data_IF_953451141426
#
_entry.id   IF_953451141426
#
_cell.length_a   1.000
_cell.length_b   1.000
_cell.length_c   1.000
_cell.angle_alpha   90.00
_cell.angle_beta   90.00
_cell.angle_gamma   90.00
#
_symmetry.space_group_name_H-M   'P 1'
#
loop_
_entity.id
_entity.type
_entity.pdbx_description
1 polymer ?
#
# COMPACT_ATOMS: atom_id res chain seq x y z
N UNK A 1 -57.59 -8.55 43.80
CA UNK A 1 -56.91 -7.46 42.60
C UNK A 1 -55.50 -8.10 42.57
N UNK A 2 -55.25 -8.36 41.60
CA UNK A 2 -54.17 -9.81 41.25
C UNK A 2 -52.85 -8.13 40.49
N UNK A 3 -51.53 -7.40 41.01
CA UNK A 3 -50.99 -7.04 40.30
C UNK A 3 -49.91 -7.40 39.57
N UNK A 4 -50.23 -7.74 38.02
CA UNK A 4 -49.00 -7.95 36.93
C UNK A 4 -47.69 -6.75 37.12
N UNK A 5 -47.05 -7.32 37.64
CA UNK A 5 -45.57 -6.76 37.66
C UNK A 5 -45.15 -7.29 35.51
N UNK A 6 -45.35 -5.97 34.93
CA UNK A 6 -44.50 -6.47 33.71
C UNK A 6 -42.83 -6.49 33.72
N UNK A 7 -42.13 -7.18 33.55
CA UNK A 7 -40.55 -7.16 33.64
C UNK A 7 -39.78 -6.68 32.10
N UNK A 8 -39.73 -5.61 32.26
CA UNK A 8 -39.44 -5.39 30.74
C UNK A 8 -37.95 -5.67 30.60
N UNK A 9 -37.73 -6.89 29.81
CA UNK A 9 -36.28 -7.29 29.48
C UNK A 9 -35.94 -6.51 28.54
N UNK A 10 -34.59 -5.67 28.92
CA UNK A 10 -33.91 -4.80 28.21
C UNK A 10 -32.49 -5.88 27.23
N UNK A 11 -33.04 -5.95 26.14
CA UNK A 11 -31.78 -6.81 25.75
C UNK A 11 -30.88 -6.00 25.31
N UNK A 12 -29.74 -5.65 25.85
CA UNK A 12 -28.20 -4.81 25.64
C UNK A 12 -27.57 -5.84 24.17
N UNK A 13 -28.18 -5.28 22.55
CA UNK A 13 -27.65 -5.95 21.62
C UNK A 13 -26.00 -5.25 22.13
N UNK A 14 -24.76 -5.59 22.37
CA UNK A 14 -23.81 -5.08 22.45
C UNK A 14 -23.55 -5.63 21.14
N UNK A 15 -23.00 -4.80 20.06
CA UNK A 15 -22.65 -5.13 18.60
C UNK A 15 -20.76 -5.04 18.67
N UNK A 16 -20.80 -6.08 18.91
CA UNK A 16 -19.48 -6.57 19.00
C UNK A 16 -19.09 -6.61 17.03
N UNK A 17 -17.92 -5.62 17.12
CA UNK A 17 -17.44 -5.51 15.88
C UNK A 17 -16.33 -6.16 15.48
N UNK A 18 -16.21 -7.64 15.46
CA UNK A 18 -15.36 -8.68 15.13
C UNK A 18 -14.95 -7.99 13.54
N UNK A 19 -13.73 -7.37 13.57
CA UNK A 19 -12.75 -7.17 12.76
C UNK A 19 -12.36 -8.21 11.94
N UNK A 20 -12.72 -9.01 11.21
CA UNK A 20 -11.96 -9.99 10.56
C UNK A 20 -10.96 -9.12 9.86
N UNK A 21 -9.54 -9.80 10.29
CA UNK A 21 -8.72 -9.06 9.56
C UNK A 21 -8.60 -9.74 7.75
N UNK A 22 -8.72 -8.61 6.75
CA UNK A 22 -8.91 -8.62 5.45
C UNK A 22 -7.95 -9.70 4.99
N UNK A 23 -8.26 -10.67 4.42
CA UNK A 23 -7.55 -12.00 3.57
C UNK A 23 -7.38 -11.48 2.41
N UNK A 24 -7.21 -12.04 0.91
CA UNK A 24 -6.59 -11.96 -0.09
C UNK A 24 -8.02 -11.49 -0.58
N UNK A 25 -8.65 -10.07 -1.23
CA UNK A 25 -9.32 -9.40 -1.94
C UNK A 25 -9.66 -10.61 -3.71
N UNK A 26 -10.40 -9.83 -4.04
CA UNK A 26 -10.20 -10.23 -5.64
C UNK A 26 -9.59 -8.77 -6.54
N UNK A 27 -9.26 -9.05 -7.91
CA UNK A 27 -8.82 -8.33 -9.11
C UNK A 27 -10.74 -7.04 -9.60
N UNK A 28 -11.69 -7.71 -9.15
CA UNK A 28 -13.10 -7.47 -9.32
C UNK A 28 -13.38 -6.51 -8.35
N UNK A 29 -13.10 -6.47 -7.01
CA UNK A 29 -13.27 -5.44 -5.99
C UNK A 29 -12.36 -4.50 -5.82
N UNK A 30 -11.18 -4.22 -6.24
CA UNK A 30 -10.02 -3.26 -6.23
C UNK A 30 -10.86 -3.01 -7.55
N UNK A 31 -11.05 -3.23 -8.80
CA UNK A 31 -11.15 -2.58 -9.76
C UNK A 31 -12.56 -1.58 -9.98
N UNK A 32 -13.82 -2.32 -9.07
CA UNK A 32 -15.24 -1.44 -9.01
C UNK A 32 -15.08 -0.50 -7.91
N UNK A 33 -13.69 -0.77 -6.94
CA UNK A 33 -13.46 0.58 -5.55
C UNK A 33 -12.41 1.62 -7.15
N UNK A 34 -11.98 1.36 -7.69
CA UNK A 34 -10.75 1.99 -8.10
C UNK A 34 -11.41 2.80 -9.24
N UNK A 35 -12.59 2.32 -9.98
CA UNK A 35 -13.06 2.95 -11.18
C UNK A 35 -14.42 4.55 -10.59
N UNK A 36 -14.47 4.45 -9.15
CA UNK A 36 -15.16 5.59 -8.46
C UNK A 36 -14.16 6.56 -8.16
N UNK A 37 -13.01 6.56 -7.99
CA UNK A 37 -12.01 7.60 -7.87
C UNK A 37 -11.97 7.78 -6.28
N UNK A 38 -11.29 9.11 -5.69
CA UNK A 38 -11.02 9.48 -4.78
C UNK A 38 -10.64 8.41 -3.42
N UNK A 39 -9.87 7.35 -3.69
CA UNK A 39 -8.99 6.07 -3.24
C UNK A 39 -7.65 6.41 -2.87
N UNK A 40 -6.94 6.14 -1.68
CA UNK A 40 -6.01 6.05 -1.49
C UNK A 40 -5.05 4.26 -1.84
N UNK A 41 -4.28 4.17 -3.27
CA UNK A 41 -3.75 2.64 -3.22
C UNK A 41 -2.32 2.76 -3.08
N UNK A 42 -2.07 1.89 -1.79
CA UNK A 42 -0.76 1.50 -1.55
C UNK A 42 -0.45 0.37 -2.64
N UNK A 43 0.83 0.16 -2.95
CA UNK A 43 1.16 -0.50 -3.68
C UNK A 43 2.29 -0.99 -3.07
N UNK A 44 2.69 -2.83 -2.56
CA UNK A 44 4.17 -2.74 -2.58
C UNK A 44 4.92 -3.26 -4.00
N UNK A 45 5.88 -2.61 -3.80
CA UNK A 45 6.99 -3.04 -5.27
C UNK A 45 6.66 -4.60 -5.82
N UNK A 46 6.51 -4.32 -7.07
CA UNK A 46 6.67 -6.15 -7.96
C UNK A 46 7.85 -6.93 -7.24
N UNK A 47 7.77 -8.18 -7.25
CA UNK A 47 9.10 -8.37 -7.24
C UNK A 47 10.10 -8.50 -7.33
N UNK A 48 11.10 -8.45 -6.45
CA UNK A 48 12.71 -8.55 -6.25
C UNK A 48 13.37 -9.46 -5.73
N UNK A 49 14.07 -10.19 -6.83
CA UNK A 49 14.79 -11.15 -5.90
C UNK A 49 15.83 -10.99 -4.79
N UNK A 50 16.00 -11.61 -3.44
CA UNK A 50 16.89 -11.10 -2.70
C UNK A 50 18.08 -11.68 -3.15
N UNK A 51 19.19 -11.15 -3.21
CA UNK A 51 20.47 -11.66 -4.15
C UNK A 51 21.33 -12.63 -2.78
N UNK A 52 21.87 -13.18 -2.33
CA UNK A 52 22.57 -14.11 -1.28
C UNK A 52 21.71 -14.04 -0.20
N UNK A 53 20.79 -14.14 -0.04
CA UNK A 53 19.97 -13.81 1.27
C UNK A 53 20.40 -12.54 2.45
N UNK A 54 21.15 -11.76 1.94
CA UNK A 54 21.63 -10.91 2.79
C UNK A 54 20.87 -9.38 2.55
N UNK A 55 20.30 -8.63 3.75
CA UNK A 55 19.97 -7.58 3.45
C UNK A 55 20.73 -6.39 3.22
N UNK A 56 20.14 -5.56 2.05
CA UNK A 56 20.62 -4.54 1.58
C UNK A 56 21.31 -3.56 2.81
N UNK A 57 22.83 -4.06 2.70
CA UNK A 57 23.36 -2.64 3.67
C UNK A 57 23.55 -1.30 3.95
N UNK A 58 22.98 -0.68 5.01
CA UNK A 58 22.27 0.70 5.23
C UNK A 58 23.44 1.64 4.20
N UNK A 59 24.52 1.21 4.38
CA UNK A 59 25.59 2.26 4.13
C UNK A 59 25.92 2.59 2.30
N UNK A 60 25.78 1.59 1.63
CA UNK A 60 25.34 1.15 0.36
C UNK A 60 24.82 2.02 -0.22
N UNK A 61 23.28 2.42 -0.06
CA UNK A 61 22.13 2.53 -0.08
C UNK A 61 22.32 4.49 -1.37
N UNK A 62 23.27 5.38 0.26
CA UNK A 62 23.55 7.01 0.41
C UNK A 62 23.25 7.65 -1.34
N UNK A 63 24.93 6.62 -1.32
CA UNK A 63 25.57 6.74 -2.40
C UNK A 63 24.18 6.61 -3.97
N UNK A 64 24.10 5.41 -4.49
CA UNK A 64 23.01 4.73 -5.11
C UNK A 64 21.86 5.19 -5.07
N UNK A 65 21.33 5.64 -4.58
CA UNK A 65 20.37 6.12 -4.15
C UNK A 65 19.96 7.65 -4.71
N UNK A 66 20.78 8.32 -4.83
CA UNK A 66 21.44 9.88 -5.06
C UNK A 66 21.45 9.80 -6.83
N UNK A 67 22.04 8.74 -6.78
CA UNK A 67 21.92 8.44 -8.74
C UNK A 67 21.54 7.83 -9.49
N UNK A 68 20.07 6.83 -8.48
CA UNK A 68 18.88 5.82 -9.14
C UNK A 68 20.00 5.01 -9.85
N UNK A 69 21.46 4.30 -9.52
CA UNK A 69 21.78 3.14 -9.83
C UNK A 69 21.64 1.99 -9.53
N UNK A 70 20.91 1.55 -9.95
CA UNK A 70 20.26 0.24 -10.29
C UNK A 70 20.84 -1.23 -10.26
N UNK A 71 22.27 -1.06 -10.54
CA UNK A 71 22.85 -2.16 -11.01
C UNK A 71 23.49 -2.90 -9.73
N UNK A 72 23.55 -1.47 -8.16
CA UNK A 72 23.58 -1.64 -7.05
C UNK A 72 23.08 -1.83 -5.88
N UNK A 73 21.49 -1.65 -6.54
CA UNK A 73 20.69 -1.81 -5.87
C UNK A 73 20.04 -3.50 -5.93
N UNK A 74 18.76 -3.80 -4.96
CA UNK A 74 18.25 -4.95 -5.06
C UNK A 74 16.58 -4.28 -6.35
N UNK A 75 16.81 -5.21 -7.27
CA UNK A 75 15.95 -4.90 -8.16
C UNK A 75 15.29 -5.94 -8.73
N UNK A 76 13.91 -5.38 -9.61
CA UNK A 76 12.70 -6.51 -10.11
C UNK A 76 14.14 -7.48 -10.46
N UNK A 77 13.67 -8.33 -10.89
CA UNK A 77 14.09 -9.80 -11.47
C UNK A 77 13.01 -9.54 -12.80
N UNK A 78 12.55 -10.88 -13.95
CA UNK A 78 11.78 -10.69 -14.77
C UNK A 78 10.73 -11.24 -14.56
N UNK A 79 10.20 -12.13 -13.61
CA UNK A 79 8.96 -12.11 -13.08
C UNK A 79 8.56 -10.74 -12.46
N UNK A 80 9.73 -9.76 -11.35
CA UNK A 80 9.38 -8.58 -10.95
C UNK A 80 9.06 -7.60 -12.47
N UNK A 81 9.70 -7.44 -13.15
CA UNK A 81 9.36 -6.73 -14.31
C UNK A 81 7.76 -7.58 -15.11
N UNK A 82 7.54 -8.47 -15.42
CA UNK A 82 6.29 -8.88 -15.96
C UNK A 82 4.83 -8.65 -14.81
N UNK A 83 5.41 -8.85 -13.08
CA UNK A 83 4.44 -8.48 -12.23
C UNK A 83 4.36 -6.84 -12.34
N UNK A 84 4.88 -6.04 -12.57
CA UNK A 84 5.12 -4.66 -12.69
C UNK A 84 4.37 -3.97 -14.14
N UNK A 85 4.20 -4.67 -15.41
CA UNK A 85 3.56 -4.52 -16.62
C UNK A 85 2.42 -5.43 -16.39
N UNK A 86 1.84 -6.52 -15.36
CA UNK A 86 0.61 -6.70 -15.30
C UNK A 86 -0.12 -5.62 -13.96
N UNK A 87 0.52 -5.04 -13.48
CA UNK A 87 -0.08 -3.73 -12.48
C UNK A 87 0.03 -2.40 -13.87
N UNK A 88 0.50 -2.18 -14.64
CA UNK A 88 0.73 -1.14 -15.20
C UNK A 88 -0.80 -1.59 -16.13
N UNK A 89 -0.81 -2.57 -16.82
CA UNK A 89 -2.20 -2.72 -17.59
C UNK A 89 -3.00 -2.60 -16.96
N UNK A 90 -3.39 -3.39 -15.78
CA UNK A 90 -4.74 -3.32 -15.31
C UNK A 90 -5.06 -1.55 -14.77
N UNK A 91 -4.23 -0.81 -14.43
CA UNK A 91 -4.74 0.45 -14.60
C UNK A 91 -4.93 1.53 -15.72
N UNK A 92 -4.51 1.15 -16.78
CA UNK A 92 -4.45 1.68 -18.05
C UNK A 92 -5.52 1.07 -19.52
N UNK A 93 -5.45 -0.04 -18.79
CA UNK A 93 -6.93 -0.68 -19.64
C UNK A 93 -8.08 -0.69 -19.04
N UNK A 94 -8.18 -0.64 -18.23
CA UNK A 94 -9.44 -0.05 -17.13
C UNK A 94 -9.71 1.73 -17.49
N UNK A 95 -8.80 2.08 -17.58
CA UNK A 95 -9.18 3.37 -17.24
C UNK A 95 -9.64 4.40 -16.14
N UNK A 96 -8.23 3.90 -14.84
CA UNK A 96 -8.54 4.16 -13.89
C UNK A 96 -8.36 5.63 -13.86
N UNK A 97 -8.82 6.16 -12.91
CA UNK A 97 -8.53 7.71 -12.78
C UNK A 97 -8.00 8.28 -11.76
N UNK A 98 -6.74 8.52 -12.66
CA UNK A 98 -5.19 8.59 -11.14
C UNK A 98 -4.78 10.24 -11.33
N UNK A 99 -4.74 10.55 -9.89
CA UNK A 99 -4.63 12.53 -9.64
C UNK A 99 -2.95 12.06 -9.95
N UNK A 100 -2.76 11.20 -8.73
CA UNK A 100 -1.13 11.28 -8.85
C UNK A 100 0.14 9.80 -8.35
N UNK A 101 0.75 9.61 -8.65
CA UNK A 101 1.22 8.37 -9.05
C UNK A 101 2.94 8.83 -7.92
N UNK A 102 2.98 8.53 -6.76
CA UNK A 102 4.26 8.71 -5.88
C UNK A 102 4.88 7.54 -5.63
N UNK A 103 6.10 7.48 -5.53
CA UNK A 103 7.24 6.38 -5.63
C UNK A 103 8.26 6.48 -4.62
N UNK A 104 8.55 5.85 -3.61
CA UNK A 104 10.15 5.41 -3.22
C UNK A 104 11.12 6.02 -4.50
N UNK A 105 12.09 6.09 -3.70
CA UNK A 105 13.71 6.29 -4.97
C UNK A 105 13.90 5.39 -5.26
N UNK A 106 14.06 3.48 -4.68
CA UNK A 106 14.48 2.55 -4.77
C UNK A 106 13.69 2.08 -6.58
N UNK A 107 14.82 1.63 -6.89
CA UNK A 107 14.77 1.28 -8.27
C UNK A 107 13.11 0.05 -8.87
N UNK A 108 13.25 -0.87 -7.47
CA UNK A 108 12.20 -1.65 -7.53
C UNK A 108 10.57 -0.99 -7.53
N UNK A 109 10.59 -0.01 -6.82
CA UNK A 109 9.32 0.90 -6.61
C UNK A 109 9.61 1.61 -8.15
N UNK A 110 10.14 2.79 -8.01
CA UNK A 110 9.89 3.77 -9.39
C UNK A 110 9.50 2.09 -10.68
N UNK A 111 10.48 1.30 -11.24
CA UNK A 111 10.05 0.39 -12.10
C UNK A 111 9.00 -0.08 -11.87
N UNK A 112 8.41 -0.27 -10.93
CA UNK A 112 6.84 -0.40 -10.57
C UNK A 112 5.61 0.31 -11.19
N UNK A 113 5.96 1.49 -10.61
CA UNK A 113 5.27 2.74 -10.87
C UNK A 113 5.24 3.09 -12.11
N UNK A 114 6.80 3.10 -13.15
CA UNK A 114 6.15 3.49 -14.10
C UNK A 114 5.44 3.24 -15.47
N UNK A 115 5.34 1.93 -15.13
CA UNK A 115 4.29 0.97 -16.38
C UNK A 115 2.66 1.79 -15.94
N UNK A 116 2.68 2.49 -14.50
CA UNK A 116 1.16 2.64 -14.27
C UNK A 116 1.18 4.22 -14.61
N UNK A 117 2.31 5.03 -14.45
CA UNK A 117 2.07 6.20 -15.28
C UNK A 117 3.85 6.69 -15.85
N UNK A 118 4.14 7.41 -16.02
CA UNK A 118 5.46 8.03 -16.62
C UNK A 118 5.09 9.48 -16.14
N UNK A 119 4.64 10.05 -15.31
CA UNK A 119 4.62 11.20 -14.93
C UNK A 119 4.43 10.57 -12.96
N UNK A 120 5.44 9.69 -12.20
CA UNK A 120 5.87 9.69 -11.17
C UNK A 120 6.55 10.53 -10.55
N UNK A 121 5.94 10.85 -9.14
CA UNK A 121 7.23 11.67 -8.48
C UNK A 121 7.89 10.91 -7.71
N UNK A 122 8.85 10.90 -6.89
CA UNK A 122 9.30 10.64 -5.67
C UNK A 122 9.32 11.06 -4.43
N UNK A 123 8.82 10.49 -3.59
CA UNK A 123 8.68 10.85 -2.47
C UNK A 123 9.36 10.10 -1.15
N UNK A 124 9.83 10.69 -0.70
CA UNK A 124 10.74 10.51 0.88
C UNK A 124 9.97 9.49 1.83
N UNK A 125 8.41 9.97 1.90
CA UNK A 125 7.94 9.60 3.31
C UNK A 125 7.52 8.27 2.28
N UNK A 126 7.90 7.49 1.31
CA UNK A 126 7.79 6.61 0.84
C UNK A 126 8.86 5.40 0.83
N UNK A 127 10.24 5.77 1.44
CA UNK A 127 11.80 5.22 1.40
C UNK A 127 11.42 3.90 2.29
N UNK A 128 11.99 2.60 2.21
CA UNK A 128 12.41 1.98 3.11
C UNK A 128 13.59 2.19 3.80
N UNK A 129 13.45 2.36 5.57
CA UNK A 129 13.69 3.11 6.75
C UNK A 129 14.06 1.48 7.13
N UNK A 130 15.34 1.05 7.82
CA UNK A 130 16.28 -0.05 8.38
C UNK A 130 15.81 -0.78 9.35
N UNK A 131 15.33 -1.10 9.97
CA UNK A 131 14.74 -2.06 10.88
C UNK A 131 14.39 -1.60 12.28
N UNK A 132 15.87 -1.21 12.84
CA UNK A 132 16.48 -0.83 13.75
C UNK A 132 16.16 1.15 14.28
N UNK A 133 15.52 1.46 13.23
CA UNK A 133 15.24 2.65 13.39
C UNK A 133 13.89 3.11 13.61
N UNK A 134 13.47 3.00 14.74
CA UNK A 134 11.85 3.04 15.08
C UNK A 134 11.53 4.63 15.18
N UNK A 135 12.12 5.89 15.55
CA UNK A 135 12.04 7.36 15.40
C UNK A 135 12.07 7.70 14.35
N UNK A 136 12.02 6.81 13.41
CA UNK A 136 12.43 7.56 11.92
C UNK A 136 11.50 6.79 11.12
N UNK A 137 11.04 5.47 11.67
CA UNK A 137 9.34 4.98 11.03
C UNK A 137 8.52 5.83 11.54
N UNK A 138 8.62 5.86 13.35
CA UNK A 138 7.33 6.77 13.09
C UNK A 138 7.14 8.35 12.73
N UNK A 139 8.01 8.60 12.48
CA UNK A 139 8.31 9.84 12.11
C UNK A 139 8.04 9.77 10.74
N UNK A 140 8.49 8.87 9.71
CA UNK A 140 7.97 8.80 8.27
C UNK A 140 6.37 8.53 8.25
N UNK A 141 5.58 7.27 9.34
CA UNK A 141 4.44 6.94 9.39
C UNK A 141 3.46 8.27 9.38
N UNK A 142 3.72 9.74 10.58
CA UNK A 142 3.10 10.15 10.73
C UNK A 142 3.36 11.56 9.36
N UNK A 143 4.48 11.33 9.19
CA UNK A 143 4.30 12.31 7.30
C UNK A 143 3.10 11.55 6.06
N UNK A 144 2.96 10.47 5.97
CA UNK A 144 2.65 9.64 5.33
C UNK A 144 1.30 10.19 5.54
N UNK A 145 0.52 9.78 7.16
CA UNK A 145 -1.05 10.09 7.61
C UNK A 145 -0.87 11.57 7.43
N UNK A 146 -0.29 12.69 7.43
CA UNK A 146 0.05 14.29 7.50
C UNK A 146 -0.81 14.57 6.13
N UNK A 147 0.29 13.52 4.81
CA UNK A 147 0.25 13.82 3.48
C UNK A 147 -1.49 13.35 3.27
N UNK A 148 -2.15 12.58 3.44
CA UNK A 148 -3.19 11.61 3.18
C UNK A 148 -4.25 13.13 3.79
N UNK A 149 -4.37 13.30 4.97
CA UNK A 149 -5.30 14.43 5.78
C UNK A 149 -5.33 15.21 4.98
N UNK A 150 -4.21 15.91 4.37
CA UNK A 150 -4.41 17.08 3.30
C UNK A 150 -4.32 17.19 1.43
N UNK A 151 -4.54 15.64 1.52
CA UNK A 151 -4.72 15.08 -0.17
C UNK A 151 -6.46 15.24 -0.30
N UNK A 152 -6.99 15.73 -1.60
CA UNK A 152 -8.40 15.78 -1.71
C UNK A 152 -8.22 15.68 -3.43
N UNK A 153 -9.07 15.17 -3.74
CA UNK A 153 -9.37 14.28 -5.61
C UNK A 153 -10.25 13.53 -5.29
N UNK A 154 -10.69 13.88 -6.44
CA UNK A 154 -11.99 12.65 -6.77
C UNK A 154 -11.34 11.68 -7.37
N UNK A 155 -10.04 11.59 -8.01
CA UNK A 155 -9.32 10.80 -8.77
C UNK A 155 -8.14 10.04 -7.37
N UNK A 156 -7.39 8.64 -7.98
CA UNK A 156 -7.03 8.08 -7.34
C UNK A 156 -5.47 8.86 -6.78
N UNK A 157 -5.12 8.18 -5.54
CA UNK A 157 -3.60 8.71 -5.54
C UNK A 157 -2.90 7.21 -5.07
N UNK A 158 -2.10 7.02 -6.18
CA UNK A 158 -1.18 6.02 -6.12
C UNK A 158 0.20 6.24 -5.19
N UNK A 159 0.53 5.41 -4.08
CA UNK A 159 1.59 5.09 -3.53
C UNK A 159 2.20 3.89 -3.67
N UNK A 160 3.84 3.92 -4.01
CA UNK A 160 4.15 3.03 -4.56
C UNK A 160 5.70 2.88 -3.41
N UNK A 161 5.54 1.31 -2.94
CA UNK A 161 6.20 1.77 -1.61
C UNK A 161 6.74 0.07 -1.27
N UNK A 162 7.17 0.11 0.25
CA UNK A 162 7.55 -1.52 0.82
C UNK A 162 6.83 -1.85 1.91
N UNK A 163 7.06 -3.01 2.04
CA UNK A 163 6.43 -3.63 3.22
C UNK A 163 6.96 -3.19 4.59
N UNK A 164 7.82 -2.56 4.91
CA UNK A 164 8.12 -1.72 6.14
C UNK A 164 7.21 -0.53 6.06
N UNK A 165 6.58 0.18 4.89
CA UNK A 165 6.24 1.83 5.24
C UNK A 165 4.46 0.89 5.02
N UNK A 166 4.36 0.34 4.35
CA UNK A 166 2.80 -0.11 4.24
C UNK A 166 2.15 -0.81 5.34
N UNK A 167 3.14 -1.60 5.31
CA UNK A 167 2.46 -3.01 6.44
C UNK A 167 1.98 -2.03 7.74
N UNK A 168 2.77 -0.99 8.58
CA UNK A 168 3.01 -0.64 9.74
C UNK A 168 1.47 0.12 9.74
N UNK A 169 1.18 0.72 8.52
CA UNK A 169 0.04 1.74 8.56
C UNK A 169 -1.23 1.31 8.41
N UNK A 170 -1.67 -0.27 8.39
CA UNK A 170 -2.13 -1.28 8.44
C UNK A 170 -2.14 -2.53 9.25
N UNK A 171 -1.91 -2.74 10.62
CA UNK A 171 -1.46 -3.61 11.00
C UNK A 171 -2.39 -4.02 11.69
N UNK A 172 -3.38 -3.59 12.06
CA UNK A 172 -4.62 -4.30 12.39
C UNK A 172 -5.33 -4.67 11.57
N UNK A 173 -5.67 -4.03 10.11
CA UNK A 173 -6.29 -4.70 8.97
C UNK A 173 -5.80 -6.09 8.18
N UNK A 174 -4.51 -5.55 7.84
CA UNK A 174 -3.24 -6.35 6.90
C UNK A 174 -2.30 -7.69 7.57
N UNK A 175 -2.88 -8.87 7.90
CA UNK A 175 -1.83 -10.23 7.89
C UNK A 175 -0.30 -9.51 7.47
N UNK A 176 -0.17 -9.44 6.50
CA UNK A 176 1.03 -9.09 5.48
C UNK A 176 0.47 -8.64 3.82
N UNK A 177 1.38 -7.52 3.64
CA UNK A 177 1.76 -6.99 2.06
C UNK A 177 2.98 -7.52 1.25
N UNK A 178 2.05 -8.99 0.51
CA UNK A 178 2.88 -9.34 -0.75
C UNK A 178 3.90 -8.53 -2.00
N UNK A 179 4.60 -8.43 -2.35
CA UNK A 179 5.06 -8.00 -3.66
C UNK A 179 4.03 -8.45 -4.77
N UNK A 180 3.87 -6.57 -5.19
CA UNK A 180 2.94 -6.38 -6.12
C UNK A 180 1.34 -6.62 -5.72
N UNK A 181 1.27 -6.51 -4.42
CA UNK A 181 0.00 -6.34 -3.64
C UNK A 181 -0.87 -5.30 -3.73
N UNK A 182 -1.98 -5.15 -4.70
CA UNK A 182 -2.58 -3.72 -4.13
C UNK A 182 -3.33 -3.74 -3.32
N UNK A 183 -3.45 -2.38 -2.20
CA UNK A 183 -4.32 -2.26 -1.12
C UNK A 183 -5.01 -0.72 -1.66
N UNK A 184 -6.49 -0.65 -1.48
CA UNK A 184 -7.18 0.34 -1.66
C UNK A 184 -7.63 0.53 -0.35
N UNK A 185 -7.64 1.78 0.33
CA UNK A 185 -7.92 2.51 1.27
C UNK A 185 -8.70 3.85 1.16
N UNK A 186 -9.45 4.24 2.19
CA UNK A 186 -9.90 5.76 1.56
C UNK A 186 -8.97 6.41 2.83
N UNK A 187 -8.95 8.11 3.21
CA UNK A 187 -7.44 8.71 3.68
C UNK A 187 -7.79 8.33 4.97
N UNK A 188 -8.52 7.71 5.22
CA UNK A 188 -8.28 7.70 7.28
C UNK A 188 -7.73 6.09 7.04
N UNK A 189 -7.25 5.25 6.38
CA UNK A 189 -6.51 4.26 6.12
C UNK A 189 -7.85 2.88 6.44
N UNK A 190 -8.79 3.26 6.25
CA UNK A 190 -9.72 2.07 5.96
C UNK A 190 -9.61 1.44 5.21
N UNK A 191 -9.36 -0.16 4.93
CA UNK A 191 -9.20 -0.82 3.73
C UNK A 191 -10.73 -1.13 3.40
N UNK A 192 -10.72 -0.71 1.73
CA UNK A 192 -11.90 -0.92 0.93
C UNK A 192 -11.76 -2.22 0.24
N UNK A 193 -10.13 -2.83 -0.44
CA UNK A 193 -10.55 -3.72 -1.39
C UNK A 193 -8.87 -4.04 -1.07
N UNK A 194 -8.24 -5.17 -1.71
CA UNK A 194 -7.12 -5.72 -1.78
C UNK A 194 -7.13 -6.69 -2.84
N UNK A 195 -5.79 -6.55 -3.85
CA UNK A 195 -5.52 -7.55 -4.57
C UNK A 195 -4.24 -7.89 -4.98
N UNK A 196 -3.74 -9.04 -4.53
CA UNK A 196 -2.19 -9.86 -5.01
C UNK A 196 -2.19 -10.03 -6.84
N UNK A 197 -1.65 -9.21 -7.51
CA UNK A 197 -1.29 -9.68 -8.83
C UNK A 197 -0.33 -10.37 -9.24
N UNK A 198 -0.78 -11.08 -9.97
CA UNK A 198 0.07 -12.80 -10.02
C UNK A 198 1.92 -12.59 -10.84
N UNK A 199 2.53 -13.15 -10.74
CA UNK A 199 4.13 -12.75 -11.21
C UNK A 199 4.61 -14.46 -11.89
#
# INVERSE_FOLDING_TARGET
MRKIYLFLFIFLISSFNVYAKVGFGSEQEVLDALKKGGYVVFIRHAYAHRVNGLFEPEGFYKASLKKRDCSVQRDLDDRGLAQAKLIGEFFNKNNIPIDKVLTSIYCRCFKTAEPISKDYEVSNMLVSIGRDDVKKKEKQLKQVKKYLEKWNSDKNLILVSHYNVINPLFEKDLLSISSGEIVVSDKELNIVANWKVPY
#
